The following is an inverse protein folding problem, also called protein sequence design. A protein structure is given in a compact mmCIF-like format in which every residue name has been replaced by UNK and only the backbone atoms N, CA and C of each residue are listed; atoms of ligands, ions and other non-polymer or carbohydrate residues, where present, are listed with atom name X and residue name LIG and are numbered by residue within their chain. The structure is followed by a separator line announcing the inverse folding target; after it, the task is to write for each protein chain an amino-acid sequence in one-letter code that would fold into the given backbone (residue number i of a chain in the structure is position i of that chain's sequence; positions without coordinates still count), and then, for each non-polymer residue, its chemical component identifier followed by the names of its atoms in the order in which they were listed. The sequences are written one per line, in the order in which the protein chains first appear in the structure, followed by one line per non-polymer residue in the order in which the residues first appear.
data_IF_035745043942
#
_entry.id   IF_035745043942
#
_cell.length_a   1.000
_cell.length_b   1.000
_cell.length_c   1.000
_cell.angle_alpha   90.00
_cell.angle_beta   90.00
_cell.angle_gamma   90.00
#
_symmetry.space_group_name_H-M   'P 1'
#
loop_
_entity.id
_entity.type
_entity.pdbx_description
1 polymer ?
#
# COMPACT_ATOMS: atom_id res chain seq x y z
N UNK A 1 -4.02 -17.44 -5.62
CA UNK A 1 -3.26 -16.26 -4.38
C UNK A 1 -3.34 -16.40 -3.31
N UNK A 2 -3.52 -17.04 -2.53
CA UNK A 2 -3.89 -16.50 -1.24
C UNK A 2 -3.34 -14.89 -0.83
N UNK A 3 -4.32 -14.26 0.19
CA UNK A 3 -4.25 -12.98 0.45
C UNK A 3 -3.11 -12.89 1.30
N UNK A 4 -2.46 -12.11 2.13
CA UNK A 4 -1.74 -12.30 3.50
C UNK A 4 -2.70 -11.44 4.40
N UNK A 5 -4.03 -11.09 3.99
CA UNK A 5 -5.05 -11.28 5.06
C UNK A 5 -5.76 -12.22 5.40
N UNK A 6 -5.90 -13.08 4.65
CA UNK A 6 -6.75 -14.57 4.76
C UNK A 6 -5.72 -15.82 5.37
N UNK A 7 -4.66 -15.08 5.16
CA UNK A 7 -3.30 -15.75 5.62
C UNK A 7 -2.78 -15.82 7.62
N UNK A 8 -3.14 -14.39 7.65
CA UNK A 8 -3.62 -13.87 9.33
C UNK A 8 -4.60 -14.35 10.09
N UNK A 9 -6.07 -14.81 8.79
CA UNK A 9 -7.14 -15.23 9.42
C UNK A 9 -6.97 -16.32 10.14
N UNK A 10 -6.08 -17.30 9.20
CA UNK A 10 -6.20 -18.47 9.33
C UNK A 10 -4.98 -19.06 10.65
N UNK A 11 -4.09 -18.07 10.37
CA UNK A 11 -2.97 -18.06 12.28
C UNK A 11 -3.70 -17.94 13.12
N UNK A 12 -4.97 -16.60 12.85
CA UNK A 12 -5.65 -16.47 14.29
C UNK A 12 -6.59 -17.15 14.57
N UNK A 13 -7.61 -17.71 13.56
CA UNK A 13 -7.89 -19.47 14.10
C UNK A 13 -7.44 -20.04 14.51
N UNK A 14 -6.57 -20.71 13.88
CA UNK A 14 -5.32 -21.75 14.76
C UNK A 14 -5.09 -21.61 16.36
N UNK A 15 -4.33 -20.11 16.47
CA UNK A 15 -4.27 -19.47 17.50
C UNK A 15 -5.18 -19.68 18.81
N UNK A 16 -6.17 -19.45 18.20
CA UNK A 16 -7.51 -19.44 18.86
C UNK A 16 -8.57 -20.77 19.38
N UNK A 17 -8.05 -21.64 18.62
CA UNK A 17 -8.30 -23.33 19.04
C UNK A 17 -7.40 -23.82 19.47
N UNK A 18 -6.25 -23.43 19.42
CA UNK A 18 -4.65 -24.19 20.05
C UNK A 18 -4.30 -24.35 21.04
N UNK A 19 -3.80 -24.94 21.57
CA UNK A 19 -2.72 -24.99 23.26
C UNK A 19 -1.49 -24.20 22.67
N UNK A 20 -1.17 -23.53 24.01
CA UNK A 20 0.29 -22.96 23.52
C UNK A 20 1.28 -23.61 23.45
N UNK A 21 1.90 -23.54 21.94
CA UNK A 21 2.87 -24.13 21.95
C UNK A 21 4.37 -23.58 22.33
N UNK A 22 5.01 -24.24 23.11
CA UNK A 22 6.53 -23.40 23.69
C UNK A 22 6.46 -22.52 24.80
N UNK A 23 5.03 -22.94 25.34
CA UNK A 23 4.87 -21.39 26.18
C UNK A 23 4.38 -20.15 25.49
N UNK A 24 4.32 -20.18 24.56
CA UNK A 24 3.21 -19.14 23.40
C UNK A 24 2.19 -19.50 22.71
N UNK A 25 1.33 -18.64 22.07
CA UNK A 25 0.57 -18.78 21.43
C UNK A 25 0.51 -19.14 20.05
N UNK A 26 0.60 -20.19 18.84
CA UNK A 26 0.81 -20.09 17.76
C UNK A 26 1.34 -19.11 17.12
N UNK A 27 0.28 -18.24 16.94
CA UNK A 27 0.31 -16.89 16.02
C UNK A 27 1.45 -16.09 16.22
N UNK A 28 1.95 -16.10 17.42
CA UNK A 28 3.24 -15.49 17.99
C UNK A 28 4.59 -16.21 18.17
N UNK A 29 4.69 -17.51 17.33
CA UNK A 29 5.62 -18.32 17.96
C UNK A 29 6.66 -17.27 16.30
N UNK A 30 7.78 -17.59 16.58
CA UNK A 30 9.03 -16.85 15.73
C UNK A 30 9.03 -17.42 14.12
N UNK A 31 8.76 -18.98 13.80
CA UNK A 31 8.53 -19.17 12.57
C UNK A 31 7.18 -18.94 11.73
N UNK A 32 5.89 -18.78 12.47
CA UNK A 32 4.68 -18.00 11.83
C UNK A 32 4.98 -16.74 11.53
N UNK A 33 5.99 -15.79 12.79
CA UNK A 33 6.27 -14.43 12.58
C UNK A 33 6.84 -14.06 11.20
N UNK A 34 8.18 -15.19 11.05
CA UNK A 34 9.20 -15.02 10.27
C UNK A 34 8.24 -15.78 8.45
N UNK A 35 7.86 -16.31 8.66
CA UNK A 35 6.89 -16.82 7.59
C UNK A 35 5.75 -15.89 6.73
N UNK A 36 5.10 -15.12 7.89
CA UNK A 36 4.20 -14.47 7.63
C UNK A 36 4.94 -12.80 7.19
N UNK A 37 5.90 -12.48 7.07
CA UNK A 37 6.99 -11.29 7.09
C UNK A 37 7.54 -11.87 5.68
N UNK A 38 7.66 -13.01 5.13
CA UNK A 38 8.04 -13.49 3.90
C UNK A 38 6.91 -13.12 3.00
N UNK A 39 6.38 -13.51 3.41
CA UNK A 39 4.47 -13.67 2.48
C UNK A 39 3.97 -12.22 2.41
N UNK A 40 4.20 -11.32 3.54
CA UNK A 40 4.01 -9.97 2.89
C UNK A 40 5.14 -9.06 2.01
N UNK A 41 6.90 -10.19 2.10
CA UNK A 41 7.59 -9.54 1.07
C UNK A 41 7.17 -9.88 0.05
N UNK A 42 6.89 -11.37 -0.36
CA UNK A 42 6.08 -11.53 -1.42
C UNK A 42 4.98 -11.28 -2.44
N UNK A 43 4.05 -10.64 -1.56
CA UNK A 43 2.95 -9.86 -1.69
C UNK A 43 2.88 -8.67 -1.17
N UNK A 44 3.71 -7.96 -1.47
CA UNK A 44 3.18 -6.58 -0.95
C UNK A 44 1.89 -5.88 -0.27
N UNK A 45 1.11 -5.20 0.64
CA UNK A 45 -0.36 -4.95 0.51
C UNK A 45 -0.46 -4.00 -0.82
N UNK A 46 -1.22 -3.52 -1.45
CA UNK A 46 -1.40 -2.82 -2.55
C UNK A 46 -2.10 -1.93 -2.09
N UNK A 47 -1.53 -0.52 -1.66
CA UNK A 47 -1.90 0.75 -1.10
C UNK A 47 -3.57 0.55 -1.84
N UNK A 48 -4.33 1.41 -0.92
CA UNK A 48 -5.62 1.80 -1.38
C UNK A 48 -5.73 2.99 -2.64
N UNK A 49 -5.71 2.47 -3.80
CA UNK A 49 -6.12 3.20 -4.47
C UNK A 49 -6.81 4.59 -5.06
N UNK A 50 -8.17 4.17 -3.87
CA UNK A 50 -9.23 4.39 -4.02
C UNK A 50 -9.07 5.77 -2.97
N UNK A 51 -9.57 7.07 -3.52
CA UNK A 51 -8.96 8.31 -2.21
C UNK A 51 -11.00 8.04 -1.25
N UNK A 52 -10.26 8.25 -0.20
CA UNK A 52 -11.57 8.27 0.61
C UNK A 52 -12.68 9.13 0.48
N UNK A 53 -12.50 9.99 -0.62
CA UNK A 53 -13.25 11.26 -0.98
C UNK A 53 -14.07 10.97 -2.08
N UNK A 54 -15.73 11.05 -2.22
CA UNK A 54 -16.55 10.90 -3.90
C UNK A 54 -15.96 11.68 -4.18
N UNK A 55 -15.63 11.25 -5.86
CA UNK A 55 -15.18 12.39 -6.98
C UNK A 55 -16.44 12.56 -7.53
N UNK A 56 -17.34 11.85 -7.31
CA UNK A 56 -18.76 12.97 -8.08
C UNK A 56 -18.98 14.23 -7.03
N UNK A 57 -19.03 14.13 -5.65
CA UNK A 57 -19.19 15.11 -5.14
C UNK A 57 -18.14 16.45 -5.24
N UNK A 58 -16.50 15.94 -5.56
CA UNK A 58 -16.01 17.42 -5.77
C UNK A 58 -16.25 17.86 -6.83
N UNK A 59 -16.54 16.91 -7.85
CA UNK A 59 -16.55 17.31 -9.02
C UNK A 59 -17.97 18.29 -9.54
N UNK A 60 -18.95 17.78 -8.57
CA UNK A 60 -20.25 18.69 -8.33
C UNK A 60 -19.99 19.79 -7.85
N UNK A 61 -18.92 20.05 -6.71
CA UNK A 61 -18.86 21.25 -5.77
C UNK A 61 -18.39 22.16 -7.12
N UNK A 62 -17.03 21.71 -8.32
CA UNK A 62 -16.63 22.77 -8.93
C UNK A 62 -17.86 23.16 -10.01
N UNK A 63 -18.74 22.84 -10.06
CA UNK A 63 -20.06 23.33 -11.16
C UNK A 63 -20.68 24.09 -9.94
N UNK A 64 -20.81 24.34 -9.18
CA UNK A 64 -21.63 25.48 -8.80
C UNK A 64 -20.98 26.58 -8.26
N UNK A 65 -21.34 27.52 -7.86
CA UNK A 65 -20.80 29.25 -7.17
C UNK A 65 -19.28 28.50 -6.32
N UNK A 66 -18.20 29.08 -6.43
CA UNK A 66 -17.65 30.32 -7.45
C UNK A 66 -16.97 29.74 -8.58
N UNK A 67 -17.83 28.70 -9.13
CA UNK A 67 -16.63 28.43 -10.48
C UNK A 67 -17.42 28.25 -11.45
N UNK A 68 -18.75 28.84 -11.66
CA UNK A 68 -19.63 29.04 -12.61
C UNK A 68 -20.68 30.06 -12.31
N UNK A 69 -20.86 31.20 -13.08
CA UNK A 69 -20.86 30.79 -14.39
C UNK A 69 -19.70 31.39 -14.99
N UNK A 70 -18.89 30.79 -16.30
CA UNK A 70 -17.54 31.33 -16.53
C UNK A 70 -17.48 32.43 -17.13
N UNK A 71 -18.86 33.44 -17.24
CA UNK A 71 -18.29 34.70 -18.16
C UNK A 71 -18.14 35.94 -16.97
N UNK A 72 -18.51 35.49 -15.66
CA UNK A 72 -18.17 36.40 -14.43
C UNK A 72 -17.65 35.45 -13.46
N UNK A 73 -16.55 34.57 -13.44
CA UNK A 73 -15.73 33.78 -12.57
C UNK A 73 -14.46 34.55 -12.61
N UNK A 74 -14.03 34.78 -11.53
CA UNK A 74 -12.43 35.45 -11.31
C UNK A 74 -11.26 34.82 -11.80
N UNK A 75 -10.35 35.05 -12.27
CA UNK A 75 -9.49 34.18 -12.61
C UNK A 75 -8.79 32.96 -11.95
N UNK A 76 -8.71 33.50 -10.81
CA UNK A 76 -7.93 32.67 -9.73
C UNK A 76 -9.06 31.39 -9.47
N UNK A 77 -10.41 31.15 -9.78
CA UNK A 77 -10.91 30.04 -9.47
C UNK A 77 -11.22 29.65 -10.23
N UNK A 78 -10.71 29.80 -11.72
CA UNK A 78 -10.67 29.23 -12.89
C UNK A 78 -8.99 28.43 -12.49
N UNK A 79 -8.09 29.15 -12.25
CA UNK A 79 -6.42 28.43 -11.96
C UNK A 79 -7.08 27.64 -11.17
N UNK A 80 -7.48 27.26 -10.25
CA UNK A 80 -7.88 26.70 -8.75
C UNK A 80 -8.38 25.55 -9.59
N UNK A 81 -9.65 25.24 -10.34
CA UNK A 81 -10.22 24.64 -11.00
C UNK A 81 -9.51 24.06 -12.31
N UNK A 82 -8.58 24.20 -12.82
CA UNK A 82 -7.91 23.25 -13.73
C UNK A 82 -6.35 22.77 -12.91
N UNK A 83 -6.04 23.66 -11.70
CA UNK A 83 -4.84 22.76 -10.94
C UNK A 83 -5.57 21.65 -10.14
N UNK A 84 -6.37 22.00 -9.43
CA UNK A 84 -7.24 20.57 -9.34
C UNK A 84 -7.71 19.59 -10.14
N UNK A 85 -8.42 19.99 -11.39
CA UNK A 85 -8.27 18.94 -12.03
C UNK A 85 -6.90 18.17 -13.10
N UNK A 86 -5.97 18.62 -12.88
CA UNK A 86 -4.55 18.58 -13.25
C UNK A 86 -4.34 17.35 -12.29
N UNK A 87 -4.20 18.10 -10.52
CA UNK A 87 -3.76 17.21 -9.84
C UNK A 87 -4.36 15.73 -9.85
N UNK A 88 -5.78 15.96 -9.94
CA UNK A 88 -6.67 14.75 -9.79
C UNK A 88 -6.47 13.70 -11.10
N UNK A 89 -5.55 14.19 -12.28
CA UNK A 89 -5.36 13.52 -13.32
C UNK A 89 -3.86 13.13 -13.39
N UNK A 90 -2.55 14.05 -12.82
CA UNK A 90 -2.06 13.68 -12.31
C UNK A 90 -1.49 12.48 -11.24
N UNK A 91 -2.04 12.19 -10.21
CA UNK A 91 -1.95 11.40 -9.25
C UNK A 91 -2.69 9.57 -10.14
N UNK A 92 -3.54 10.07 -11.41
CA UNK A 92 -3.67 8.39 -12.06
C UNK A 92 -2.43 8.03 -12.83
N UNK A 93 -1.30 9.24 -13.11
CA UNK A 93 -0.33 9.14 -13.92
C UNK A 93 0.90 8.36 -13.47
N UNK A 94 1.15 9.25 -12.41
CA UNK A 94 2.65 8.98 -11.25
C UNK A 94 1.92 7.61 -10.24
N UNK A 95 1.26 7.00 -10.90
CA UNK A 95 1.07 5.65 -10.55
C UNK A 95 2.51 4.58 -10.81
N UNK A 96 3.38 4.40 -9.95
CA UNK A 96 4.47 3.86 -10.17
C UNK A 96 4.06 2.70 -9.69
N UNK A 97 4.18 1.59 -11.17
CA UNK A 97 4.04 0.71 -10.96
C UNK A 97 4.97 -0.48 -10.36
N UNK A 98 5.04 -0.58 -8.89
CA UNK A 98 5.98 -0.53 -7.88
C UNK A 98 6.46 -1.99 -8.37
N UNK A 99 7.09 -2.23 -8.78
CA UNK A 99 7.86 -3.77 -9.38
C UNK A 99 8.68 -3.96 -8.28
N UNK A 100 8.32 -4.66 -6.61
CA UNK A 100 8.87 -4.99 -6.29
C UNK A 100 10.15 -5.93 -6.42
N UNK A 101 11.70 -5.49 -6.36
CA UNK A 101 12.10 -6.65 -6.77
C UNK A 101 13.70 -5.89 -6.98
N UNK A 102 14.40 -4.98 -5.55
CA UNK A 102 15.29 -5.20 -5.76
C UNK A 102 16.36 -5.90 -4.59
N UNK A 103 17.12 -7.19 -5.76
CA UNK A 103 17.53 -8.10 -5.11
C UNK A 103 18.63 -7.50 -4.15
N UNK A 104 18.67 -7.87 -2.84
CA UNK A 104 19.83 -7.66 -2.10
C UNK A 104 20.96 -8.22 -2.53
N UNK A 105 22.52 -7.54 -2.37
CA UNK A 105 23.68 -8.24 -2.47
C UNK A 105 23.19 -9.97 -1.54
N UNK A 106 24.27 -10.55 -1.68
CA UNK A 106 24.51 -11.44 -0.95
C UNK A 106 26.09 -11.20 -0.76
N UNK A 107 26.09 -11.30 0.36
CA UNK A 107 27.67 -11.49 1.13
C UNK A 107 28.47 -12.48 0.81
N UNK A 108 29.24 -12.30 -0.41
CA UNK A 108 30.12 -13.32 -0.78
C UNK A 108 31.52 -12.80 -0.16
N UNK A 109 32.38 -13.66 0.73
CA UNK A 109 33.10 -13.67 1.79
C UNK A 109 34.18 -13.05 1.24
N UNK A 110 35.27 -12.31 1.50
CA UNK A 110 37.02 -12.46 0.60
C UNK A 110 37.47 -13.85 1.45
N UNK A 111 37.92 -14.49 0.01
CA UNK A 111 38.77 -15.33 0.21
C UNK A 111 40.49 -15.12 0.96
N UNK A 112 40.92 -15.21 2.19
CA UNK A 112 41.71 -15.23 2.46
C UNK A 112 42.13 -16.63 4.38
N UNK A 113 41.08 -17.19 4.31
CA UNK A 113 41.72 -18.26 5.37
C UNK A 113 41.95 -19.85 4.68
N UNK A 114 43.69 -19.79 4.44
CA UNK A 114 44.02 -20.91 4.64
C UNK A 114 43.97 -21.88 5.63
N UNK A 115 43.50 -23.56 4.73
CA UNK A 115 43.37 -24.33 6.25
C UNK A 115 43.74 -24.80 6.52
N UNK A 116 43.40 -25.39 8.04
CA UNK A 116 44.42 -26.24 8.86
C UNK A 116 43.49 -27.37 8.71
#
# INVERSE_FOLDING_TARGET
HLSALTLKVHVAAISANHDFVEGRSVGKHDLIVRFLRGVQRLNPPRPNLIPSWDLAVVLQALQQDPFEPLQSVEINALSMKTALLTALTSVKRFMPRIRAGRLSRGPETPAWIPSL
#
